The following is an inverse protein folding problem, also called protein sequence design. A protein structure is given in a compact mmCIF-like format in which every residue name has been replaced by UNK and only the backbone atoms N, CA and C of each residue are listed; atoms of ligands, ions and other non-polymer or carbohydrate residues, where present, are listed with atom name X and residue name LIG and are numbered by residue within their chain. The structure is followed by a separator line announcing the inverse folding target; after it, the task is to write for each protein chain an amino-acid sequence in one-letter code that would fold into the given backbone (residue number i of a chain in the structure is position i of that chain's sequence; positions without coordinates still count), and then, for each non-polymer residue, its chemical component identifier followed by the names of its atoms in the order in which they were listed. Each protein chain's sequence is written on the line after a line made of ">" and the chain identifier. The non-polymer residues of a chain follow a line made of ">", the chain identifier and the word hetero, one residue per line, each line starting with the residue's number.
data_IF_250836412556
#
_entry.id   IF_250836412556
#
_cell.length_a   1.000
_cell.length_b   1.000
_cell.length_c   1.000
_cell.angle_alpha   90.00
_cell.angle_beta   90.00
_cell.angle_gamma   90.00
#
_symmetry.space_group_name_H-M   'P 1'
#
loop_
_entity.id
_entity.type
_entity.pdbx_description
1 polymer ?
#
# COMPACT_ATOMS: atom_id res chain seq x y z
N UNK A 1 17.67 6.84 9.82
CA UNK A 1 17.31 7.01 11.53
C UNK A 1 17.76 6.13 12.02
N UNK A 2 18.05 5.98 12.94
CA UNK A 2 18.13 4.83 13.81
C UNK A 2 17.27 4.71 14.31
N UNK A 3 17.11 3.36 15.03
CA UNK A 3 15.60 3.12 15.50
C UNK A 3 15.21 3.54 16.97
N UNK A 4 16.86 3.80 17.63
CA UNK A 4 16.12 4.56 19.01
C UNK A 4 15.81 5.64 18.74
N UNK A 5 16.37 6.55 18.04
CA UNK A 5 15.94 7.77 17.67
C UNK A 5 14.42 7.60 16.98
N UNK A 6 13.95 6.87 16.32
CA UNK A 6 12.75 6.77 16.10
C UNK A 6 11.72 6.67 17.06
N UNK A 7 11.89 6.05 17.93
CA UNK A 7 11.02 5.54 19.05
C UNK A 7 11.17 6.70 20.34
N UNK A 8 12.15 7.55 20.23
CA UNK A 8 11.90 8.74 20.44
C UNK A 8 11.24 9.66 20.09
N UNK A 9 11.50 9.71 19.09
CA UNK A 9 10.21 10.69 18.46
C UNK A 9 9.35 10.04 18.46
N UNK A 10 8.56 9.09 18.20
CA UNK A 10 7.10 8.02 18.36
C UNK A 10 6.39 8.97 19.77
N UNK A 11 7.23 8.62 21.40
CA UNK A 11 7.20 8.68 22.45
C UNK A 11 6.87 10.40 22.63
N UNK A 12 7.77 11.17 22.05
CA UNK A 12 7.15 12.72 21.98
C UNK A 12 6.31 12.57 21.19
N UNK A 13 6.42 12.51 20.19
CA UNK A 13 4.79 13.04 19.64
C UNK A 13 3.55 12.15 19.82
N UNK A 14 3.57 11.54 20.39
CA UNK A 14 2.50 10.54 21.50
C UNK A 14 1.84 11.23 22.76
N UNK A 15 2.90 12.11 22.80
CA UNK A 15 2.94 13.43 23.81
C UNK A 15 2.73 14.46 23.89
N UNK A 16 2.53 14.97 21.93
CA UNK A 16 1.53 15.98 21.67
C UNK A 16 2.82 16.68 21.09
N UNK A 17 4.17 16.33 21.03
CA UNK A 17 5.12 17.17 20.09
C UNK A 17 5.12 17.06 19.04
N UNK A 18 3.92 18.09 18.14
CA UNK A 18 3.94 18.42 16.95
C UNK A 18 5.41 18.08 15.64
N UNK A 19 6.16 18.98 16.17
CA UNK A 19 7.70 18.69 15.84
C UNK A 19 7.98 17.37 15.31
N UNK A 20 7.91 16.74 16.87
CA UNK A 20 8.52 15.04 16.60
C UNK A 20 8.16 14.09 15.39
N UNK A 21 6.80 14.49 15.53
CA UNK A 21 5.52 13.59 14.56
C UNK A 21 5.66 14.76 13.79
N UNK A 22 6.15 15.74 13.12
CA UNK A 22 6.46 15.94 11.60
C UNK A 22 7.95 15.50 11.21
N UNK A 23 8.52 15.35 12.32
CA UNK A 23 10.13 14.77 12.02
C UNK A 23 9.96 13.26 11.42
N UNK A 24 9.16 12.93 12.37
CA UNK A 24 8.81 11.29 11.78
C UNK A 24 8.51 10.81 10.29
N UNK A 25 6.61 11.55 10.22
CA UNK A 25 6.25 11.70 8.53
C UNK A 25 7.15 12.06 7.78
N UNK A 26 8.05 13.01 7.97
CA UNK A 26 9.04 14.00 6.80
C UNK A 26 10.03 12.57 6.64
N UNK A 27 10.93 12.05 7.77
CA UNK A 27 11.90 10.63 7.58
C UNK A 27 10.92 9.39 6.71
N UNK A 28 9.63 9.20 6.89
CA UNK A 28 9.09 8.20 6.25
C UNK A 28 8.27 8.71 5.09
N UNK A 29 7.96 9.60 4.53
CA UNK A 29 7.63 9.99 3.32
C UNK A 29 7.53 9.68 2.57
N UNK A 30 8.42 9.49 1.98
CA UNK A 30 9.36 8.83 0.60
C UNK A 30 8.37 7.47 0.66
N UNK A 31 8.65 6.64 1.68
CA UNK A 31 8.04 5.71 2.36
C UNK A 31 6.22 5.27 1.97
N UNK A 32 5.87 5.80 2.85
CA UNK A 32 4.10 6.16 2.56
C UNK A 32 3.44 6.76 1.60
N UNK A 33 4.00 8.00 0.75
CA UNK A 33 3.58 7.95 -0.85
C UNK A 33 4.01 6.78 -1.75
N UNK A 34 5.49 5.70 -1.60
CA UNK A 34 5.34 4.84 -2.49
C UNK A 34 4.27 3.68 -2.24
N UNK A 35 4.04 3.56 -0.61
CA UNK A 35 2.71 2.44 -0.73
C UNK A 35 1.42 3.00 -1.48
N UNK A 36 0.82 4.48 -0.95
CA UNK A 36 -0.23 4.90 -1.37
C UNK A 36 -0.14 4.45 -3.08
N UNK A 37 1.36 5.12 -3.86
CA UNK A 37 0.91 5.02 -5.08
C UNK A 37 0.93 3.75 -5.97
N UNK A 38 1.07 2.72 -4.98
CA UNK A 38 1.52 1.42 -5.57
C UNK A 38 0.00 1.14 -5.57
N UNK A 39 -0.71 1.58 -4.39
CA UNK A 39 -2.68 1.29 -4.59
C UNK A 39 -3.31 1.87 -5.55
N UNK A 40 -2.91 3.28 -5.97
CA UNK A 40 -4.02 3.74 -6.53
C UNK A 40 -3.80 4.67 -7.74
N UNK A 41 -2.40 4.17 -8.02
CA UNK A 41 -1.55 4.72 -9.71
C UNK A 41 -1.59 5.59 -10.03
N UNK A 42 -1.98 6.98 -8.89
CA UNK A 42 -2.44 8.02 -8.87
C UNK A 42 -1.51 9.13 -8.59
N UNK A 43 -0.92 10.08 -8.88
CA UNK A 43 -0.01 10.96 -7.75
C UNK A 43 -0.84 11.90 -7.06
N UNK A 44 -2.27 12.05 -7.38
CA UNK A 44 -3.01 13.41 -6.63
C UNK A 44 -3.92 12.71 -5.71
N UNK A 45 -4.19 11.33 -6.42
CA UNK A 45 -4.76 10.34 -5.35
C UNK A 45 -3.66 9.99 -4.44
N UNK A 46 -2.52 9.43 -4.52
CA UNK A 46 -1.53 9.23 -3.71
C UNK A 46 -0.90 10.17 -2.04
N UNK A 47 -0.87 11.77 -3.11
CA UNK A 47 -0.91 12.40 -2.09
C UNK A 47 -1.78 13.17 -1.56
N UNK A 48 -3.56 12.91 -1.87
CA UNK A 48 -4.18 13.25 -0.98
C UNK A 48 -4.78 12.03 0.45
N UNK A 49 -4.08 10.72 -0.13
CA UNK A 49 -4.48 9.24 0.75
C UNK A 49 -2.83 9.50 1.69
N UNK A 50 -2.00 10.22 1.65
CA UNK A 50 -1.13 10.92 2.18
C UNK A 50 -1.48 11.95 3.72
N UNK A 51 -1.49 13.20 3.04
CA UNK A 51 -2.48 14.20 3.87
C UNK A 51 -3.20 13.58 5.13
N UNK A 52 -4.65 12.31 4.50
CA UNK A 52 -5.09 12.42 4.92
C UNK A 52 -4.76 11.14 6.48
N UNK A 53 -3.53 10.58 5.74
CA UNK A 53 -3.20 9.48 7.10
C UNK A 53 -2.01 10.33 8.09
N UNK A 54 -1.47 11.51 7.90
CA UNK A 54 -0.94 12.47 8.56
C UNK A 54 -1.65 13.10 9.55
N UNK A 55 -2.76 13.28 8.94
CA UNK A 55 -4.37 14.13 9.57
C UNK A 55 -4.79 13.51 11.05
N UNK A 56 -4.79 12.06 10.38
CA UNK A 56 -5.90 10.68 11.27
C UNK A 56 -4.92 10.44 11.89
N UNK A 57 -3.32 10.07 11.75
CA UNK A 57 -2.15 10.21 12.37
C UNK A 57 -2.11 10.61 13.55
N UNK A 58 -2.04 12.25 13.34
CA UNK A 58 -1.93 13.45 14.08
C UNK A 58 -2.84 12.88 15.39
N UNK A 59 -4.14 12.99 14.94
CA UNK A 59 -5.35 13.12 15.66
C UNK A 59 -5.41 11.90 16.38
N UNK A 60 -4.97 10.84 16.37
CA UNK A 60 -5.06 9.16 17.08
C UNK A 60 -3.68 8.88 17.91
N UNK A 61 -2.32 9.66 17.44
CA UNK A 61 -1.10 9.12 17.80
C UNK A 61 -1.07 9.06 19.70
N UNK A 62 -1.70 10.10 20.11
CA UNK A 62 -2.12 10.36 22.08
C UNK A 62 -2.00 8.51 22.16
N UNK A 63 -3.31 8.17 21.60
CA UNK A 63 -3.64 7.18 22.22
C UNK A 63 -3.11 5.67 21.68
N UNK A 64 -1.79 5.66 21.17
CA UNK A 64 -1.22 4.47 20.73
C UNK A 64 -1.02 4.12 22.25
N UNK A 65 -0.29 2.88 22.14
CA UNK A 65 -0.38 2.13 23.48
C UNK A 65 1.39 1.93 23.37
N UNK A 66 1.94 2.09 22.48
CA UNK A 66 3.12 1.51 22.39
C UNK A 66 3.87 2.02 20.83
N UNK A 67 4.05 3.47 21.29
CA UNK A 67 4.74 4.44 20.53
C UNK A 67 5.85 3.50 19.44
N UNK A 68 6.62 2.65 20.10
CA UNK A 68 7.67 2.17 18.59
C UNK A 68 6.82 1.69 17.52
N UNK A 69 5.43 1.26 17.80
CA UNK A 69 4.45 1.00 16.21
C UNK A 69 4.25 1.77 15.72
N UNK A 70 4.65 3.50 15.87
CA UNK A 70 3.61 4.58 15.22
C UNK A 70 3.81 4.21 13.92
N UNK A 71 4.98 4.08 13.04
CA UNK A 71 5.06 3.85 11.52
C UNK A 71 4.69 2.78 10.86
N UNK A 72 4.71 1.16 11.62
CA UNK A 72 3.71 0.26 11.27
C UNK A 72 1.84 0.56 11.05
N UNK A 73 1.57 1.39 12.49
CA UNK A 73 0.79 1.93 12.67
C UNK A 73 -0.45 3.00 11.22
N UNK A 74 0.90 3.79 11.21
CA UNK A 74 0.33 4.59 10.07
C UNK A 74 0.30 3.67 8.96
N UNK A 75 0.87 3.23 8.19
CA UNK A 75 0.98 2.27 7.13
C UNK A 75 -0.10 1.59 7.47
N UNK A 76 -0.32 1.13 8.24
CA UNK A 76 -2.13 0.73 8.44
C UNK A 76 -3.23 1.62 8.13
N UNK A 77 -3.28 2.48 9.06
CA UNK A 77 -4.35 4.16 7.88
C UNK A 77 -4.08 3.88 6.49
N UNK A 78 -2.80 4.20 6.29
CA UNK A 78 -2.63 4.87 4.75
C UNK A 78 -3.35 3.62 3.86
N UNK A 79 -2.95 2.05 3.93
CA UNK A 79 -3.70 1.32 2.99
C UNK A 79 -5.20 1.19 3.51
N UNK A 80 -5.72 1.38 4.81
CA UNK A 80 -7.20 1.30 4.88
C UNK A 80 -7.61 2.77 4.15
N UNK A 81 -7.21 3.52 3.68
CA UNK A 81 -7.68 4.87 3.48
C UNK A 81 -7.93 4.84 1.83
N UNK A 82 -6.58 3.61 1.37
CA UNK A 82 -6.31 3.62 -0.28
C UNK A 82 -7.01 2.49 -0.71
N UNK A 83 -7.84 1.72 0.46
CA UNK A 83 -8.44 0.28 0.16
C UNK A 83 -9.89 1.00 -0.05
N UNK A 84 -10.39 2.27 1.04
CA UNK A 84 -11.52 2.41 0.91
C UNK A 84 -11.65 3.53 -0.61
N UNK A 85 -10.78 4.26 -1.24
CA UNK A 85 -10.82 5.34 -2.25
C UNK A 85 -11.08 4.11 -3.44
N UNK A 86 -10.22 2.82 -3.47
CA UNK A 86 -10.63 1.85 -4.60
C UNK A 86 -11.46 1.02 -4.49
N UNK A 87 -12.45 1.14 -3.22
CA UNK A 87 -13.89 0.69 -3.18
C UNK A 87 -15.03 2.15 -3.97
N UNK A 88 -14.41 2.75 -3.26
CA UNK A 88 -15.39 4.00 -3.30
C UNK A 88 -15.49 4.63 -5.59
N UNK A 89 -14.00 4.01 -6.34
CA UNK A 89 -13.87 4.24 -7.61
C UNK A 89 -14.82 3.16 -8.39
N UNK A 90 -14.75 1.87 -7.61
CA UNK A 90 -15.59 0.66 -7.90
C UNK A 90 -16.90 0.96 -7.50
N UNK A 91 -17.30 1.66 -7.17
CA UNK A 91 -19.26 2.24 -6.94
C UNK A 91 -19.19 2.77 -8.20
N UNK A 92 -18.77 4.36 -8.30
CA UNK A 92 -18.82 5.41 -9.37
C UNK A 92 -18.50 5.13 -10.81
N UNK A 93 -17.78 3.90 -10.64
CA UNK A 93 -17.51 3.50 -12.51
C UNK A 93 -19.14 3.12 -12.88
N UNK A 94 -19.81 3.72 -13.33
CA UNK A 94 -20.83 3.35 -14.15
C UNK A 94 -20.08 2.25 -15.13
N UNK A 95 -21.83 1.30 -15.22
CA UNK A 95 -21.37 0.50 -16.76
C UNK A 95 -20.50 0.41 -18.00
N UNK A 96 -20.30 2.17 -17.69
CA UNK A 96 -19.43 2.68 -18.83
C UNK A 96 -17.96 2.49 -19.19
N UNK A 97 -18.03 1.63 -20.08
CA UNK A 97 -16.72 1.29 -20.81
C UNK A 97 -15.08 0.71 -20.05
N UNK A 98 -15.16 -0.10 -21.32
CA UNK A 98 -14.25 -0.64 -22.16
C UNK A 98 -13.38 -0.10 -22.65
N UNK A 99 -13.60 1.29 -22.85
CA UNK A 99 -12.68 2.32 -23.89
C UNK A 99 -13.00 3.58 -22.71
N UNK A 100 -11.31 3.86 -22.38
CA UNK A 100 -10.89 5.20 -22.35
C UNK A 100 -9.57 5.22 -20.88
N UNK A 101 -8.41 4.57 -21.23
CA UNK A 101 -6.92 4.56 -21.23
C UNK A 101 -6.15 4.51 -22.21
N UNK A 102 -6.48 4.68 -23.51
CA UNK A 102 -5.44 5.77 -24.33
C UNK A 102 -4.47 6.70 -24.22
N UNK A 103 -4.10 6.89 -23.60
CA UNK A 103 -2.87 7.87 -23.97
C UNK A 103 -1.69 7.19 -22.99
N UNK A 104 -0.61 7.36 -23.72
CA UNK A 104 0.75 7.37 -23.15
C UNK A 104 1.64 5.83 -23.63
N UNK A 105 2.22 5.65 -24.75
CA UNK A 105 3.94 5.24 -24.51
C UNK A 105 3.73 3.16 -24.14
N UNK A 106 3.81 3.30 -25.80
CA UNK A 106 4.25 1.77 -26.06
C UNK A 106 6.06 1.11 -24.65
N UNK A 107 5.65 1.23 -23.46
CA UNK A 107 6.81 0.32 -23.16
C UNK A 107 5.81 -0.11 -21.58
N UNK A 108 4.75 -0.66 -21.51
CA UNK A 108 4.43 -1.48 -20.42
C UNK A 108 3.17 -2.29 -20.16
N UNK A 109 2.94 -3.24 -21.65
CA UNK A 109 1.92 -4.16 -21.59
C UNK A 109 2.12 -4.48 -20.11
N UNK A 110 2.94 -5.36 -19.90
CA UNK A 110 3.02 -6.29 -18.88
C UNK A 110 3.21 -5.51 -17.23
N UNK A 111 3.29 -3.81 -17.58
CA UNK A 111 3.36 -3.63 -16.18
C UNK A 111 1.70 -3.17 -15.53
N UNK A 112 1.32 -3.07 -16.83
CA UNK A 112 -0.26 -2.50 -16.63
C UNK A 112 -0.84 -4.12 -16.21
N UNK A 113 -0.97 -5.12 -16.91
CA UNK A 113 -1.17 -6.96 -16.31
C UNK A 113 -1.18 -6.91 -15.20
N UNK A 114 0.16 -6.49 -14.44
CA UNK A 114 0.54 -6.36 -13.18
C UNK A 114 -0.10 -5.66 -12.09
N UNK A 115 -0.62 -4.87 -12.51
CA UNK A 115 -1.62 -3.84 -11.99
C UNK A 115 -2.91 -4.27 -12.00
N UNK A 116 -3.27 -4.04 -13.11
CA UNK A 116 -4.83 -5.28 -12.97
C UNK A 116 -4.94 -6.04 -12.35
N UNK A 117 -3.90 -7.18 -12.38
CA UNK A 117 -3.74 -8.60 -11.54
C UNK A 117 -3.75 -8.14 -9.95
N UNK A 118 -3.10 -6.95 -9.39
CA UNK A 118 -3.35 -6.67 -8.20
C UNK A 118 -4.68 -6.45 -7.67
N UNK A 119 -5.11 -5.48 -8.98
CA UNK A 119 -6.28 -4.71 -7.88
C UNK A 119 -7.26 -5.62 -8.18
N UNK A 120 -7.09 -6.98 -8.55
CA UNK A 120 -8.52 -7.78 -8.74
C UNK A 120 -8.02 -9.11 -7.59
N UNK A 121 -7.13 -8.89 -6.84
CA UNK A 121 -6.90 -9.65 -5.61
C UNK A 121 -7.53 -9.06 -4.37
N UNK A 122 -7.49 -10.56 -3.98
CA UNK A 122 -8.46 -10.17 -1.90
C UNK A 122 -7.13 -9.55 -1.71
N UNK A 123 -7.94 -8.62 -0.94
CA UNK A 123 -6.76 -7.37 -0.14
C UNK A 123 -5.44 -7.91 0.65
N UNK A 124 -5.75 -8.89 1.46
CA UNK A 124 -4.99 -9.91 2.21
C UNK A 124 -4.05 -10.11 1.51
N UNK A 125 -3.88 -10.38 0.24
CA UNK A 125 -2.88 -11.13 -0.71
C UNK A 125 -1.99 -10.16 -1.38
N UNK A 126 -3.01 -8.82 -1.90
CA UNK A 126 -2.43 -8.02 -2.43
C UNK A 126 -1.47 -6.94 -1.78
N UNK A 127 -2.05 -6.91 -0.32
CA UNK A 127 -0.75 -6.21 0.74
C UNK A 127 -0.04 -6.81 1.03
N UNK A 128 0.27 -8.05 1.28
CA UNK A 128 1.50 -8.84 1.93
C UNK A 128 2.38 -8.44 -0.30
N UNK A 129 2.02 -8.90 -1.23
CA UNK A 129 2.70 -8.56 -2.16
C UNK A 129 3.44 -6.81 -2.38
N UNK A 130 2.54 -5.92 -2.30
CA UNK A 130 3.06 -4.60 -2.11
C UNK A 130 3.74 -4.24 -0.83
N UNK A 131 3.85 -4.82 0.41
CA UNK A 131 4.72 -4.62 0.88
C UNK A 131 6.23 -5.38 1.00
N UNK A 132 6.01 -6.61 0.29
CA UNK A 132 7.02 -7.21 0.11
C UNK A 132 8.12 -6.37 -0.98
N UNK A 133 7.40 -6.31 -2.16
CA UNK A 133 8.00 -6.50 -3.57
C UNK A 133 8.35 -5.01 -3.89
N UNK A 134 7.35 -4.08 -3.41
CA UNK A 134 7.47 -2.43 -3.90
C UNK A 134 7.58 -1.73 -2.39
N UNK A 135 8.25 -2.26 -1.52
CA UNK A 135 8.33 -1.87 -0.35
C UNK A 135 9.79 -2.28 0.16
N UNK A 136 10.11 -3.80 -0.21
CA UNK A 136 11.38 -4.34 0.53
C UNK A 136 11.47 -5.10 2.22
N UNK A 137 9.95 -5.07 2.39
CA UNK A 137 9.84 -5.49 3.80
C UNK A 137 10.05 -6.63 3.92
N UNK A 138 10.70 -6.44 5.14
CA UNK A 138 10.71 -8.02 5.97
C UNK A 138 9.58 -8.98 6.29
N UNK A 139 9.50 -10.21 6.38
CA UNK A 139 8.38 -10.84 7.05
C UNK A 139 7.77 -10.40 8.52
N UNK A 140 8.89 -10.35 9.25
CA UNK A 140 8.74 -9.87 10.79
C UNK A 140 7.62 -7.91 10.30
N UNK A 141 8.17 -7.18 9.67
CA UNK A 141 8.32 -5.90 9.39
C UNK A 141 6.55 -6.08 9.08
N UNK A 142 6.00 -6.77 7.50
CA UNK A 142 4.55 -7.23 7.27
C UNK A 142 4.04 -7.51 8.44
N UNK A 143 4.37 -8.41 9.06
CA UNK A 143 3.61 -9.31 10.27
C UNK A 143 3.33 -7.72 11.34
N UNK A 144 4.00 -7.29 11.72
CA UNK A 144 4.05 -6.20 12.72
C UNK A 144 2.77 -4.96 12.01
N UNK A 145 2.98 -4.64 10.58
CA UNK A 145 2.06 -3.59 9.92
C UNK A 145 0.49 -4.26 9.64
N UNK A 146 0.45 -5.36 9.86
CA UNK A 146 -0.76 -6.49 8.93
C UNK A 146 -1.22 -6.74 10.54
N UNK A 147 -0.31 -7.02 11.63
CA UNK A 147 -0.98 -6.98 12.57
C UNK A 147 -1.53 -9.00 12.94
N UNK A 148 -0.71 -9.58 12.18
CA UNK A 148 -0.71 -10.81 12.08
C UNK A 148 0.42 -11.72 12.27
N UNK A 149 0.54 -12.81 12.16
CA UNK A 149 1.58 -13.96 12.73
C UNK A 149 2.26 -13.97 11.27
N UNK A 150 3.83 -14.09 12.04
CA UNK A 150 4.73 -14.45 10.32
C UNK A 150 4.16 -15.33 9.23
N UNK A 151 3.69 -16.55 10.40
CA UNK A 151 3.52 -17.93 9.40
C UNK A 151 2.25 -17.62 8.39
N UNK A 152 1.08 -16.83 8.94
CA UNK A 152 -0.10 -16.20 8.32
C UNK A 152 0.64 -15.47 7.02
N UNK A 153 1.78 -14.26 7.44
CA UNK A 153 2.32 -13.87 6.33
C UNK A 153 2.70 -14.78 5.21
N UNK A 154 3.66 -15.73 5.49
CA UNK A 154 4.02 -16.41 4.79
C UNK A 154 3.06 -17.03 3.80
N UNK A 155 2.24 -17.77 4.25
CA UNK A 155 1.04 -18.36 3.53
C UNK A 155 0.09 -17.68 2.47
N UNK A 156 0.62 -16.43 3.18
CA UNK A 156 -0.61 -15.20 2.07
C UNK A 156 0.31 -14.64 1.08
N UNK A 157 1.73 -14.69 1.13
CA UNK A 157 2.67 -14.46 0.31
C UNK A 157 2.59 -15.35 -0.76
N UNK A 158 2.77 -16.39 -0.40
CA UNK A 158 2.79 -17.79 -1.27
C UNK A 158 1.65 -18.07 -1.86
N UNK A 159 0.60 -17.97 -1.43
CA UNK A 159 -1.09 -17.85 -2.58
C UNK A 159 -1.04 -16.64 -2.90
N UNK A 160 -0.92 -15.61 -2.68
CA UNK A 160 -0.71 -14.36 -3.34
C UNK A 160 0.46 -14.90 -4.92
N UNK A 161 1.64 -15.19 -4.95
CA UNK A 161 2.43 -15.18 -5.88
C UNK A 161 1.85 -16.41 -6.50
N UNK A 162 0.88 -17.20 -6.24
CA UNK A 162 0.50 -18.26 -7.22
C UNK A 162 -0.63 -17.66 -7.84
N UNK A 163 -1.79 -17.27 -7.39
CA UNK A 163 -2.39 -16.47 -8.09
C UNK A 163 -2.00 -15.47 -9.26
N UNK A 164 -0.95 -14.87 -8.34
CA UNK A 164 -0.39 -14.01 -9.92
C UNK A 164 0.32 -14.15 -10.80
N UNK A 165 1.00 -14.98 -10.90
CA UNK A 165 1.37 -16.34 -11.62
C UNK A 165 0.43 -17.09 -12.62
N UNK A 166 -0.75 -17.41 -12.04
CA UNK A 166 -1.73 -17.52 -12.47
C UNK A 166 -2.95 -16.95 -13.45
N UNK A 167 -2.83 -15.75 -13.30
CA UNK A 167 -3.26 -14.51 -13.74
C UNK A 167 -2.38 -13.70 -15.10
N UNK A 168 -1.14 -14.03 -15.12
CA UNK A 168 -0.42 -13.69 -16.36
C UNK A 168 0.03 -14.41 -17.17
N UNK A 169 -0.11 -16.10 -16.82
CA UNK A 169 -0.24 -16.87 -17.98
C UNK A 169 -1.61 -17.00 -18.78
N UNK A 170 -3.08 -16.44 -18.05
CA UNK A 170 -4.10 -16.26 -19.05
C UNK A 170 -4.13 -15.27 -19.31
N UNK A 171 -3.55 -14.23 -19.35
CA UNK A 171 -3.42 -13.16 -20.00
C UNK A 171 -2.54 -12.83 -21.14
N UNK A 172 -1.36 -13.60 -20.97
CA UNK A 172 -0.39 -14.10 -22.33
C UNK A 172 -1.06 -15.12 -23.62
N UNK A 173 -2.19 -15.53 -23.29
CA UNK A 173 -2.74 -16.76 -24.38
C UNK A 173 -3.50 -16.28 -25.55
N UNK A 174 -4.51 -15.19 -24.82
CA UNK A 174 -5.55 -13.96 -25.46
C UNK A 174 -4.78 -13.26 -26.86
N UNK A 175 -3.39 -13.63 -26.99
CA UNK A 175 -2.79 -12.84 -28.38
C UNK A 175 -2.08 -13.30 -29.40
N UNK A 176 -1.99 -14.62 -29.11
CA UNK A 176 -1.59 -16.04 -30.04
C UNK A 176 -1.87 -16.80 -30.90
N UNK A 177 -3.45 -16.21 -30.62
CA UNK A 177 -4.50 -17.03 -32.11
C UNK A 177 -5.47 -16.48 -32.79
N UNK A 178 -4.71 -15.88 -33.60
CA UNK A 178 -5.62 -15.71 -35.14
C UNK A 178 -4.41 -15.17 -35.79
N UNK A 179 -3.68 -16.12 -36.47
CA UNK A 179 -3.02 -15.92 -37.99
C UNK A 179 -4.09 -16.66 -38.72
#
# INVERSE_FOLDING_TARGET
>A
MELVEEKQLAERACAGDEEAFQQLIAAHSRRLYGIAHSYLHSEADALEALQETVCRGWLKCGSLREPGTMIPWLIRILMNICADELKRRKRFQPLFNHESQTTSEMINDSKLDLQQALAHMKPKYRDVLVLKYYQDMTIPEIARVLDKPEGTIKTWLYKGLKLMKGKLETGGEVQHGRA
#
